data_IF_595522383361
#
_entry.id   IF_595522383361
#
_cell.length_a   1.000
_cell.length_b   1.000
_cell.length_c   1.000
_cell.angle_alpha   90.00
_cell.angle_beta   90.00
_cell.angle_gamma   90.00
#
_symmetry.space_group_name_H-M   'P 1'
#
loop_
_entity.id
_entity.type
_entity.pdbx_description
1 polymer ?
#
# COMPACT_ATOMS: atom_id res chain seq x y z
N UNK A 1 -32.66 3.56 58.97
CA UNK A 1 -31.81 2.54 58.37
C UNK A 1 -32.61 2.93 56.98
N UNK A 2 -32.19 3.65 56.04
CA UNK A 2 -32.26 3.98 54.50
C UNK A 2 -30.95 3.14 54.02
N UNK A 3 -30.77 2.56 53.29
CA UNK A 3 -29.95 2.55 52.24
C UNK A 3 -29.91 3.17 51.19
N UNK A 4 -29.53 4.71 51.01
CA UNK A 4 -29.25 5.28 49.52
C UNK A 4 -27.96 4.23 48.48
N UNK A 5 -29.25 3.57 47.76
CA UNK A 5 -28.33 3.81 46.50
C UNK A 5 -27.67 4.72 45.60
N UNK A 6 -26.23 4.03 45.80
CA UNK A 6 -25.21 5.75 44.89
C UNK A 6 -24.88 4.73 43.34
N UNK A 7 -25.85 5.07 42.62
CA UNK A 7 -25.59 5.25 41.34
C UNK A 7 -24.35 5.30 40.78
N UNK A 8 -23.86 4.24 40.16
CA UNK A 8 -22.23 4.14 39.40
C UNK A 8 -22.44 4.19 38.22
N UNK A 9 -22.24 5.98 37.77
CA UNK A 9 -21.85 6.14 36.46
C UNK A 9 -20.89 5.53 35.55
N UNK A 10 -21.05 4.33 34.91
CA UNK A 10 -20.28 4.18 34.54
C UNK A 10 -20.11 4.87 33.06
N UNK A 11 -18.62 5.72 33.26
CA UNK A 11 -18.94 6.26 31.84
C UNK A 11 -18.07 5.36 30.86
N UNK A 12 -18.66 4.73 29.99
CA UNK A 12 -18.30 3.69 29.16
C UNK A 12 -17.70 4.99 27.91
N UNK A 13 -16.29 4.87 28.26
CA UNK A 13 -15.36 5.56 27.12
C UNK A 13 -15.04 4.59 26.48
N UNK A 14 -16.18 4.45 25.22
CA UNK A 14 -15.68 3.15 23.72
C UNK A 14 -14.43 4.45 23.64
N UNK A 15 -13.40 3.76 23.84
CA UNK A 15 -12.16 3.81 22.87
C UNK A 15 -12.75 3.12 21.88
N UNK A 16 -13.53 4.62 20.51
CA UNK A 16 -13.47 3.98 19.08
C UNK A 16 -11.99 4.09 19.04
N UNK A 17 -12.04 2.45 18.64
CA UNK A 17 -10.93 1.83 17.82
C UNK A 17 -11.40 2.21 16.59
N UNK A 18 -11.47 3.38 16.05
CA UNK A 18 -11.20 3.62 14.48
C UNK A 18 -10.29 3.10 14.03
N UNK A 19 -10.37 1.62 13.26
CA UNK A 19 -9.35 1.18 12.95
C UNK A 19 -9.13 1.97 11.46
N UNK A 20 -8.08 2.73 11.79
CA UNK A 20 -7.21 3.53 10.69
C UNK A 20 -7.10 2.32 9.54
N UNK A 21 -7.33 2.79 8.15
CA UNK A 21 -6.89 2.25 6.92
C UNK A 21 -5.31 2.65 7.05
N UNK A 22 -5.04 2.30 6.08
CA UNK A 22 -3.59 1.68 5.67
C UNK A 22 -2.46 3.21 5.61
N UNK A 23 -1.98 2.87 6.84
CA UNK A 23 -0.72 4.12 7.31
C UNK A 23 -1.65 5.15 8.19
N UNK A 24 -2.92 4.97 8.76
CA UNK A 24 -3.77 5.58 9.18
C UNK A 24 -4.71 6.40 8.61
N UNK A 25 -4.43 6.30 7.42
CA UNK A 25 -5.50 6.84 6.43
C UNK A 25 -6.61 6.38 5.78
N UNK A 26 -7.72 6.70 5.91
CA UNK A 26 -9.36 6.87 5.14
C UNK A 26 -10.09 6.88 4.17
N UNK A 27 -10.31 6.26 3.69
CA UNK A 27 -11.18 6.69 1.97
C UNK A 27 -12.14 7.90 2.19
N UNK A 28 -11.37 8.99 1.52
CA UNK A 28 -12.36 10.23 1.44
C UNK A 28 -11.57 10.80 2.25
N UNK A 29 -10.26 10.77 2.72
CA UNK A 29 -9.93 11.85 3.77
C UNK A 29 -9.46 13.20 2.81
N UNK A 30 -9.61 14.42 3.05
CA UNK A 30 -9.87 15.53 2.55
C UNK A 30 -8.05 15.61 3.07
N UNK A 31 -7.90 17.27 1.99
CA UNK A 31 -6.03 17.50 2.42
C UNK A 31 -5.80 17.64 3.73
N UNK A 32 -7.03 18.47 3.98
CA UNK A 32 -6.91 18.73 5.69
C UNK A 32 -6.75 17.83 6.60
N UNK A 33 -7.04 16.93 6.61
CA UNK A 33 -7.18 15.26 7.33
C UNK A 33 -6.03 14.73 7.06
N UNK A 34 -5.41 14.29 5.70
CA UNK A 34 -3.93 13.66 5.52
C UNK A 34 -3.20 14.98 6.45
N UNK A 35 -3.55 16.25 5.99
CA UNK A 35 -2.35 16.98 6.59
C UNK A 35 -2.59 16.95 8.35
N UNK A 36 -3.88 16.74 8.83
CA UNK A 36 -3.71 16.24 10.07
C UNK A 36 -2.67 14.75 10.53
N UNK A 37 -3.42 14.22 9.58
CA UNK A 37 -2.19 12.58 9.61
C UNK A 37 -0.95 12.34 9.58
N UNK A 38 -0.84 13.12 8.70
CA UNK A 38 0.96 13.88 8.55
C UNK A 38 1.17 14.79 9.85
N UNK A 39 0.84 14.72 11.23
CA UNK A 39 1.14 15.64 11.95
C UNK A 39 1.22 17.10 11.67
N UNK A 40 0.21 17.70 10.93
CA UNK A 40 0.64 18.75 10.62
C UNK A 40 1.70 19.31 9.27
N UNK A 41 2.13 18.44 9.00
CA UNK A 41 3.41 18.35 7.69
C UNK A 41 2.26 18.74 6.51
N UNK A 42 2.28 20.09 5.55
CA UNK A 42 1.40 20.26 4.59
C UNK A 42 1.93 18.90 3.32
N UNK A 43 0.90 18.36 2.77
CA UNK A 43 0.97 17.51 1.58
C UNK A 43 1.98 18.13 0.38
N UNK A 44 2.62 17.59 -0.12
CA UNK A 44 3.54 17.97 -1.39
C UNK A 44 3.06 17.57 -2.52
N UNK A 45 2.30 18.97 -3.69
CA UNK A 45 1.64 18.42 -4.60
C UNK A 45 2.71 18.20 -5.67
N UNK A 46 2.35 17.08 -6.10
CA UNK A 46 3.16 16.30 -7.53
C UNK A 46 2.23 16.85 -8.85
N UNK A 47 1.40 15.93 -8.90
CA UNK A 47 0.34 16.70 -10.35
C UNK A 47 -0.87 15.60 -10.12
N UNK A 48 -1.73 16.09 -11.04
CA UNK A 48 -3.20 15.30 -11.17
C UNK A 48 -3.57 14.61 -9.80
N UNK A 49 -3.94 15.57 -8.87
CA UNK A 49 -4.12 15.08 -7.35
C UNK A 49 -3.47 14.56 -6.82
N UNK A 50 -2.04 14.02 -7.09
CA UNK A 50 -0.97 13.20 -6.19
C UNK A 50 -0.55 14.30 -5.61
N UNK A 51 -0.39 13.75 -4.08
CA UNK A 51 0.63 14.44 -3.11
C UNK A 51 1.47 13.05 -2.53
N UNK A 52 2.81 14.21 -2.50
CA UNK A 52 3.54 13.10 -1.67
C UNK A 52 3.25 13.66 -0.19
N UNK A 53 3.34 12.82 0.79
CA UNK A 53 3.08 12.58 2.00
C UNK A 53 4.06 11.97 2.73
N UNK A 54 4.40 12.06 4.45
CA UNK A 54 4.78 11.16 5.30
C UNK A 54 3.94 11.13 6.68
N UNK A 55 3.27 10.67 6.50
CA UNK A 55 2.07 9.93 7.48
C UNK A 55 2.58 9.71 9.03
N UNK A 56 2.41 9.64 9.99
CA UNK A 56 2.80 9.55 11.57
C UNK A 56 2.91 8.23 11.95
N UNK A 57 1.90 7.71 11.21
CA UNK A 57 1.40 6.23 10.86
C UNK A 57 2.33 5.42 9.95
N UNK A 58 3.84 5.60 10.22
CA UNK A 58 4.25 4.89 8.39
C UNK A 58 5.35 3.83 8.98
N UNK A 59 5.21 2.51 7.99
CA UNK A 59 6.49 1.62 8.13
C UNK A 59 7.83 1.72 7.81
N UNK A 60 8.50 1.37 8.59
CA UNK A 60 10.34 1.74 7.84
C UNK A 60 10.52 1.37 7.24
N UNK A 61 10.41 0.67 6.42
CA UNK A 61 10.99 0.84 4.85
C UNK A 61 10.45 1.70 4.02
N UNK A 62 9.32 2.25 4.23
CA UNK A 62 8.81 3.47 3.26
C UNK A 62 9.42 4.73 3.51
N UNK A 63 9.91 5.28 3.35
CA UNK A 63 10.39 6.61 3.50
C UNK A 63 9.15 7.89 3.15
N UNK A 64 8.26 7.52 2.15
CA UNK A 64 6.85 8.65 1.97
C UNK A 64 6.01 7.61 1.47
N UNK A 65 5.08 7.44 1.09
CA UNK A 65 3.79 7.68 0.14
C UNK A 65 3.22 9.07 -1.04
N UNK A 66 3.04 8.34 -2.12
CA UNK A 66 2.36 9.32 -3.25
C UNK A 66 0.45 8.55 -2.98
N UNK A 67 -0.17 9.92 -2.46
CA UNK A 67 -1.45 9.65 -2.64
C UNK A 67 -2.27 10.08 -3.30
N UNK A 68 -3.26 10.25 -3.86
CA UNK A 68 -4.29 10.57 -4.78
C UNK A 68 -5.38 11.20 -3.91
N UNK A 69 -5.89 12.22 -4.07
CA UNK A 69 -7.11 13.42 -2.84
C UNK A 69 -7.29 14.04 -4.09
N UNK A 70 -9.05 13.84 -4.44
CA UNK A 70 -9.47 14.52 -5.25
C UNK A 70 -10.51 15.55 -4.61
N UNK A 71 -10.90 16.68 -5.08
CA UNK A 71 -11.60 17.54 -4.17
C UNK A 71 -13.21 16.72 -4.16
N UNK A 72 -13.55 16.39 -4.71
CA UNK A 72 -15.28 15.56 -4.91
C UNK A 72 -15.15 14.42 -3.85
N UNK A 73 -14.01 13.45 -3.95
CA UNK A 73 -14.50 12.28 -3.40
C UNK A 73 -12.80 12.11 -2.09
N UNK A 74 -12.41 13.35 -2.49
CA UNK A 74 -10.97 12.97 -0.98
C UNK A 74 -9.62 11.83 -1.62
N UNK A 75 -9.25 11.42 -0.21
CA UNK A 75 -8.43 10.22 -0.74
C UNK A 75 -9.08 8.92 -1.21
N UNK A 76 -8.19 8.40 -2.25
CA UNK A 76 -8.70 7.41 -3.10
C UNK A 76 -8.06 6.52 -3.08
N UNK A 77 -6.33 6.78 -3.44
CA UNK A 77 -5.25 5.87 -3.54
C UNK A 77 -4.18 5.98 -2.74
N UNK A 78 -3.51 4.94 -2.77
CA UNK A 78 -2.14 5.25 -1.98
C UNK A 78 -0.92 4.44 -2.23
N UNK A 79 -0.01 4.95 -2.81
CA UNK A 79 1.05 4.17 -3.09
C UNK A 79 2.24 4.28 -2.22
N UNK A 80 2.84 3.19 -1.71
CA UNK A 80 4.50 3.38 -1.05
C UNK A 80 5.43 2.81 -1.70
N UNK A 81 6.82 3.71 -1.91
CA UNK A 81 7.34 3.06 -2.74
C UNK A 81 8.48 2.32 -1.38
N UNK A 82 9.54 1.46 -1.26
CA UNK A 82 10.37 1.13 -0.05
C UNK A 82 11.50 2.17 -0.86
N UNK A 83 12.50 2.31 0.33
CA UNK A 83 13.99 2.65 -0.07
C UNK A 83 14.68 1.64 -0.81
N UNK A 84 15.47 1.91 -1.20
CA UNK A 84 16.83 1.20 -2.09
C UNK A 84 17.19 -0.13 -1.02
N UNK A 85 16.53 -0.96 -1.72
CA UNK A 85 17.14 -2.47 -1.21
C UNK A 85 18.25 -2.70 -2.06
N UNK A 86 19.54 -3.18 -1.32
CA UNK A 86 20.85 -3.50 -1.94
C UNK A 86 20.44 -5.05 -1.58
N UNK A 87 20.87 -5.82 -3.08
CA UNK A 87 20.69 -7.56 -3.37
C UNK A 87 21.63 -8.22 -4.06
N UNK A 88 21.72 -9.20 -4.01
CA UNK A 88 22.74 -10.34 -5.21
C UNK A 88 21.71 -10.36 -6.24
N UNK A 89 22.02 -11.26 -7.41
CA UNK A 89 21.46 -10.98 -8.16
C UNK A 89 20.23 -12.00 -8.18
N UNK A 90 20.29 -12.90 -7.36
CA UNK A 90 18.89 -13.81 -7.14
C UNK A 90 17.73 -13.20 -6.20
N UNK A 91 18.40 -12.07 -5.91
CA UNK A 91 17.24 -10.88 -5.38
C UNK A 91 16.85 -11.76 -3.75
N UNK A 92 17.84 -12.06 -3.30
CA UNK A 92 17.59 -12.74 -1.97
C UNK A 92 17.09 -11.97 -0.71
N UNK A 93 17.55 -10.53 -0.81
CA UNK A 93 17.29 -9.93 0.29
C UNK A 93 15.92 -8.97 0.26
N UNK A 94 15.62 -9.08 -1.08
CA UNK A 94 14.29 -8.26 -1.37
C UNK A 94 13.78 -9.43 -0.87
N UNK A 95 13.26 -10.48 -1.88
CA UNK A 95 12.14 -11.95 -1.51
C UNK A 95 12.43 -11.80 -0.12
N UNK A 96 13.50 -11.40 0.77
CA UNK A 96 13.20 -11.66 2.06
C UNK A 96 12.26 -10.65 2.98
N UNK A 97 12.91 -9.36 2.52
CA UNK A 97 12.14 -8.20 2.96
C UNK A 97 10.46 -8.00 2.69
N UNK A 98 10.27 -8.99 1.25
CA UNK A 98 8.85 -8.81 0.65
C UNK A 98 8.27 -9.89 1.59
N UNK A 99 8.91 -10.75 2.10
CA UNK A 99 8.05 -11.99 2.37
C UNK A 99 7.78 -11.25 3.80
N UNK A 100 8.18 -10.79 4.84
CA UNK A 100 7.77 -10.09 5.78
C UNK A 100 7.10 -9.33 6.06
N UNK A 101 7.06 -8.30 4.83
CA UNK A 101 5.68 -7.84 4.68
C UNK A 101 4.50 -8.24 4.37
N UNK A 102 4.87 -9.84 3.76
CA UNK A 102 3.12 -10.28 3.22
C UNK A 102 2.34 -10.91 4.85
N UNK A 103 2.81 -11.25 5.85
CA UNK A 103 2.71 -11.77 7.37
C UNK A 103 1.81 -10.92 8.06
N UNK A 104 2.50 -9.80 8.22
CA UNK A 104 1.31 -8.33 8.51
C UNK A 104 -0.38 -8.63 7.74
N UNK A 105 -0.23 -8.42 6.46
CA UNK A 105 -1.07 -8.07 5.36
C UNK A 105 -2.17 -9.20 5.82
N UNK A 106 -1.47 -10.26 5.14
CA UNK A 106 -2.64 -11.51 5.44
C UNK A 106 -3.17 -11.74 6.74
N UNK A 107 -2.26 -10.93 8.18
CA UNK A 107 -3.36 -11.30 9.25
C UNK A 107 -4.56 -10.32 9.48
N UNK A 108 -3.93 -8.99 8.38
CA UNK A 108 -5.43 -7.87 8.30
C UNK A 108 -6.40 -8.29 7.26
N UNK A 109 -5.90 -8.29 6.21
CA UNK A 109 -6.77 -8.43 5.28
C UNK A 109 -6.95 -9.94 4.36
N UNK A 110 -6.33 -10.95 5.38
CA UNK A 110 -7.19 -12.66 5.11
C UNK A 110 -5.80 -13.06 3.84
N UNK A 111 -6.24 -13.98 3.43
CA UNK A 111 -5.55 -14.73 1.87
C UNK A 111 -4.99 -13.91 1.32
N UNK A 112 -3.71 -13.77 0.54
CA UNK A 112 -3.53 -12.98 -0.47
C UNK A 112 -3.15 -14.79 -1.48
N UNK A 113 -3.19 -13.84 -3.22
CA UNK A 113 -2.57 -14.62 -4.03
C UNK A 113 -1.12 -14.13 -4.49
N UNK A 114 -0.35 -15.16 -4.61
CA UNK A 114 1.12 -14.96 -5.20
C UNK A 114 1.21 -14.59 -6.41
N UNK A 115 1.85 -13.81 -7.11
CA UNK A 115 2.08 -14.27 -8.61
C UNK A 115 3.56 -14.14 -9.53
N UNK A 116 4.51 -15.22 -8.94
CA UNK A 116 5.83 -14.91 -9.41
C UNK A 116 5.96 -15.62 -10.69
N UNK A 117 5.72 -15.32 -11.49
CA UNK A 117 6.37 -15.74 -12.71
C UNK A 117 6.65 -15.29 -14.03
N UNK A 118 7.09 -15.85 -15.27
CA UNK A 118 7.37 -15.14 -16.44
C UNK A 118 5.99 -14.55 -17.24
N UNK A 119 6.09 -13.75 -17.70
CA UNK A 119 4.40 -12.97 -18.17
C UNK A 119 5.15 -13.10 -19.94
N UNK A 120 5.92 -12.77 -20.01
CA UNK A 120 6.30 -12.40 -21.41
C UNK A 120 7.31 -13.69 -22.01
N UNK A 121 6.48 -14.13 -23.15
CA UNK A 121 6.81 -15.03 -24.32
C UNK A 121 8.76 -15.19 -25.09
N UNK A 122 8.83 -13.81 -25.28
CA UNK A 122 9.98 -13.73 -26.04
C UNK A 122 11.35 -13.62 -24.83
N UNK A 123 11.11 -14.43 -23.60
CA UNK A 123 12.43 -14.38 -22.84
C UNK A 123 13.58 -15.41 -23.23
N UNK A 124 14.60 -14.74 -23.22
CA UNK A 124 16.05 -15.81 -23.98
C UNK A 124 16.01 -16.58 -22.96
N UNK A 125 16.48 -18.27 -23.15
CA UNK A 125 16.26 -19.12 -22.62
C UNK A 125 17.48 -19.27 -21.80
N UNK A 126 18.25 -18.48 -21.39
CA UNK A 126 19.68 -17.93 -20.58
C UNK A 126 19.33 -17.32 -19.19
N UNK A 127 17.70 -16.76 -19.55
CA UNK A 127 17.33 -15.90 -18.68
C UNK A 127 16.47 -16.28 -18.06
N UNK A 128 16.21 -17.85 -17.87
CA UNK A 128 15.12 -18.52 -17.12
C UNK A 128 15.74 -18.95 -16.27
N UNK A 129 17.25 -18.78 -16.29
CA UNK A 129 17.87 -19.16 -14.86
C UNK A 129 17.68 -18.14 -13.74
N UNK A 130 17.51 -19.20 -12.12
CA UNK A 130 17.60 -18.54 -11.19
C UNK A 130 18.19 -16.80 -10.53
N UNK A 131 19.68 -17.51 -11.29
CA UNK A 131 20.98 -15.83 -11.36
C UNK A 131 20.21 -14.86 -12.07
N UNK A 132 19.19 -15.03 -12.56
CA UNK A 132 18.54 -13.89 -13.97
C UNK A 132 17.41 -13.35 -13.26
N UNK A 133 17.07 -13.61 -11.92
CA UNK A 133 15.19 -13.15 -11.64
C UNK A 133 15.62 -11.90 -11.18
N UNK A 134 16.05 -11.13 -10.82
CA UNK A 134 16.56 -9.34 -10.53
C UNK A 134 16.16 -9.33 -12.37
N UNK A 135 17.28 -9.30 -13.12
CA UNK A 135 16.99 -9.04 -14.54
C UNK A 135 15.54 -9.35 -15.16
N UNK A 136 14.96 -10.15 -15.05
CA UNK A 136 14.06 -10.34 -15.35
C UNK A 136 12.89 -9.44 -15.24
N UNK A 137 12.72 -9.61 -13.94
CA UNK A 137 11.69 -8.28 -13.56
C UNK A 137 12.14 -6.84 -13.89
N UNK A 138 13.74 -6.47 -13.82
CA UNK A 138 14.00 -5.04 -14.41
C UNK A 138 13.40 -4.79 -16.18
N UNK A 139 13.29 -6.21 -16.47
CA UNK A 139 12.64 -6.02 -17.92
C UNK A 139 11.62 -5.94 -17.99
N UNK A 140 10.47 -6.20 -16.81
CA UNK A 140 9.61 -6.28 -16.88
C UNK A 140 8.80 -8.06 -17.59
N UNK A 141 9.75 -8.56 -17.63
CA UNK A 141 9.51 -10.58 -18.14
C UNK A 141 9.12 -11.41 -17.25
N UNK A 142 9.22 -10.65 -16.47
CA UNK A 142 8.44 -11.77 -14.55
C UNK A 142 8.18 -10.51 -13.90
N UNK A 143 6.95 -10.80 -13.44
CA UNK A 143 6.70 -10.04 -11.98
C UNK A 143 6.34 -10.83 -10.41
N UNK A 144 6.83 -10.33 -9.40
CA UNK A 144 6.77 -11.06 -8.53
C UNK A 144 5.73 -10.23 -7.32
N UNK A 145 4.09 -10.62 -7.41
CA UNK A 145 3.64 -9.88 -6.55
C UNK A 145 2.44 -9.91 -5.85
N UNK A 146 1.89 -9.52 -4.84
CA UNK A 146 0.78 -10.37 -4.20
C UNK A 146 -0.31 -9.54 -3.80
N UNK A 147 -1.24 -10.04 -4.45
CA UNK A 147 -2.69 -9.27 -4.22
C UNK A 147 -3.93 -9.95 -3.52
N UNK A 148 -4.71 -9.12 -2.91
CA UNK A 148 -5.46 -9.36 -2.72
C UNK A 148 -6.90 -9.00 -2.90
N UNK A 149 -7.87 -9.73 -3.30
CA UNK A 149 -9.18 -9.83 -4.27
C UNK A 149 -9.96 -9.33 -2.69
N UNK A 150 -10.67 -8.06 -2.87
CA UNK A 150 -11.95 -7.99 -1.70
C UNK A 150 -13.57 -7.58 -2.69
N UNK A 151 -14.29 -8.25 -2.04
CA UNK A 151 -15.27 -8.55 -2.77
C UNK A 151 -16.42 -7.43 -1.47
N UNK A 152 -17.48 -7.42 -2.10
CA UNK A 152 -18.52 -6.32 -1.81
C UNK A 152 -18.90 -6.63 -0.27
N UNK A 153 -18.76 -8.03 0.36
CA UNK A 153 -19.05 -8.20 1.48
C UNK A 153 -17.92 -8.28 2.30
N UNK A 154 -16.47 -7.69 2.15
CA UNK A 154 -15.17 -7.21 2.47
C UNK A 154 -14.99 -5.70 2.91
N UNK A 155 -15.98 -5.11 1.79
CA UNK A 155 -15.15 -3.47 1.82
C UNK A 155 -15.87 -2.54 3.18
N UNK A 156 -16.38 -3.33 3.81
CA UNK A 156 -16.55 -2.81 5.36
C UNK A 156 -15.73 -3.28 6.17
N UNK A 157 -15.23 -4.72 5.75
CA UNK A 157 -14.39 -5.25 6.84
C UNK A 157 -12.69 -4.68 7.00
N UNK A 158 -12.69 -4.16 5.28
CA UNK A 158 -11.19 -3.13 4.71
C UNK A 158 -11.34 -2.07 4.93
N UNK A 159 -12.10 -0.69 5.05
CA UNK A 159 -11.64 -0.25 5.56
C UNK A 159 -11.66 0.73 4.57
N UNK A 160 -13.11 0.35 3.58
CA UNK A 160 -13.66 0.64 1.98
C UNK A 160 -12.23 0.30 0.89
N UNK A 161 -11.40 -0.79 1.18
CA UNK A 161 -10.16 -0.93 0.15
C UNK A 161 -10.43 -2.10 -0.65
N UNK A 162 -10.67 -2.00 -2.10
CA UNK A 162 -10.87 -2.89 -3.18
C UNK A 162 -9.88 -3.52 -3.57
N UNK A 163 -8.33 -3.38 -3.66
CA UNK A 163 -7.33 -3.60 -4.16
C UNK A 163 -6.15 -3.21 -3.34
N UNK A 164 -5.55 -4.70 -3.14
CA UNK A 164 -4.44 -4.13 -1.92
C UNK A 164 -3.42 -5.32 -3.03
N UNK A 165 -2.19 -4.46 -3.27
CA UNK A 165 -1.27 -5.13 -4.23
C UNK A 165 0.17 -4.69 -3.26
N UNK A 166 0.95 -5.76 -3.46
CA UNK A 166 2.47 -5.29 -3.14
C UNK A 166 3.05 -6.28 -3.85
N UNK A 167 4.50 -5.58 -4.31
CA UNK A 167 5.24 -6.42 -5.76
C UNK A 167 6.80 -6.08 -5.25
N UNK A 168 7.48 -6.63 -6.24
CA UNK A 168 8.86 -6.10 -6.56
C UNK A 168 8.98 -5.35 -7.67
N UNK A 169 9.77 -4.48 -7.54
CA UNK A 169 10.40 -3.42 -8.56
C UNK A 169 11.95 -3.34 -8.91
N UNK A 170 13.01 -4.18 -9.85
CA UNK A 170 14.44 -3.86 -9.71
C UNK A 170 14.75 -3.00 -10.93
N UNK A 171 16.36 -3.16 -10.83
CA UNK A 171 16.78 -1.54 -11.60
C UNK A 171 18.25 -2.96 -11.65
N UNK A 172 17.66 -3.52 -11.95
CA UNK A 172 19.31 -4.76 -12.16
C UNK A 172 19.72 -4.70 -13.64
N UNK A 173 21.16 -4.71 -14.06
CA UNK A 173 21.52 -4.47 -14.59
C UNK A 173 22.85 -5.49 -14.35
N UNK A 174 23.73 -5.68 -15.33
CA UNK A 174 25.02 -6.61 -14.90
C UNK A 174 26.37 -6.06 -13.87
N UNK A 175 25.80 -5.26 -13.66
CA UNK A 175 26.83 -4.51 -12.55
C UNK A 175 25.72 -3.63 -11.58
N UNK A 176 24.65 -4.14 -11.19
CA UNK A 176 23.62 -3.03 -10.31
C UNK A 176 22.75 -3.93 -9.85
N UNK A 177 22.73 -4.24 -8.83
CA UNK A 177 21.30 -5.37 -7.88
C UNK A 177 20.51 -4.30 -6.94
N UNK A 178 19.97 -3.65 -7.63
CA UNK A 178 18.77 -2.43 -6.98
C UNK A 178 17.55 -3.15 -7.06
N UNK A 179 16.62 -3.29 -5.51
CA UNK A 179 15.26 -3.56 -5.49
C UNK A 179 15.06 -2.23 -5.16
N UNK A 180 13.54 -2.13 -4.99
CA UNK A 180 12.72 -1.84 -4.42
C UNK A 180 11.21 -2.51 -4.43
N UNK A 181 10.84 -2.22 -3.42
CA UNK A 181 9.22 -3.02 -2.58
C UNK A 181 8.01 -2.06 -2.81
N UNK A 182 7.13 -2.09 -3.69
CA UNK A 182 6.08 -1.27 -3.86
C UNK A 182 5.08 -1.80 -3.18
N UNK A 183 4.36 -0.98 -2.70
CA UNK A 183 2.56 -1.43 -1.97
C UNK A 183 1.63 -0.27 -2.48
N UNK A 184 0.56 -0.98 -2.77
CA UNK A 184 -0.81 0.04 -3.27
C UNK A 184 -2.26 -0.25 -2.29
N UNK A 185 -2.74 0.67 -2.40
CA UNK A 185 -3.99 0.82 -1.58
C UNK A 185 -5.20 1.30 -2.45
N UNK A 186 -5.93 1.02 -3.20
CA UNK A 186 -7.23 0.99 -4.05
C UNK A 186 -8.27 1.02 -3.18
N UNK A 187 -9.08 2.93 -2.87
CA UNK A 187 -10.25 2.27 -2.11
C UNK A 187 -11.61 2.52 -3.27
N UNK A 188 -12.65 2.03 -3.22
CA UNK A 188 -14.10 2.21 -3.78
C UNK A 188 -14.15 3.10 -4.11
N UNK A 189 -13.81 4.54 -3.84
CA UNK A 189 -13.90 5.76 -4.54
C UNK A 189 -12.70 6.04 -5.55
N UNK A 190 -12.32 5.05 -5.64
CA UNK A 190 -10.87 5.73 -6.85
C UNK A 190 -11.52 4.88 -8.38
N UNK A 191 -12.37 4.70 -8.61
CA UNK A 191 -13.19 4.23 -9.89
C UNK A 191 -13.86 5.84 -10.08
N UNK A 192 -14.38 6.40 -9.39
CA UNK A 192 -14.64 7.92 -9.90
C UNK A 192 -13.66 9.03 -9.48
N UNK A 193 -12.93 8.91 -8.55
CA UNK A 193 -11.36 9.71 -8.53
C UNK A 193 -10.47 9.52 -10.11
N UNK A 194 -10.51 8.31 -10.38
CA UNK A 194 -9.71 7.78 -11.48
C UNK A 194 -10.44 8.41 -13.17
N UNK A 195 -11.55 8.20 -13.36
CA UNK A 195 -11.99 8.95 -14.43
C UNK A 195 -12.36 10.46 -14.35
N UNK A 196 -12.82 11.16 -13.04
CA UNK A 196 -12.48 12.74 -12.93
C UNK A 196 -11.22 13.02 -13.33
N UNK A 197 -10.12 12.56 -13.36
CA UNK A 197 -9.50 12.71 -14.22
C UNK A 197 -8.96 13.01 -15.26
N UNK A 198 -9.22 12.15 -16.06
CA UNK A 198 -9.50 11.49 -17.38
C UNK A 198 -10.40 12.85 -17.90
N UNK A 199 -11.51 13.08 -17.44
CA UNK A 199 -12.42 14.12 -17.93
C UNK A 199 -11.90 15.94 -17.77
N UNK A 200 -10.77 15.83 -17.39
CA UNK A 200 -9.77 17.18 -17.07
C UNK A 200 -8.59 17.39 -18.31
N UNK A 201 -8.38 16.25 -18.44
CA UNK A 201 -7.14 16.14 -19.96
C UNK A 201 -7.45 15.94 -21.29
#
# INVERSE_FOLDING_TARGET
>A
MRKLFSIFTFLLICSFSVFAGPFGLDMGMTIEDVTKACGGNEPEYISDDRYYIQPVKSHPLFEGYVVWISETEGLYYIKGISREIRTNDYGTEVKQEFAKLLSPLERKYGKFEIVDEIVSDDVLPYKLKQDSWMLTIAEGSRICEAHWSTDEEKFEKFDGLITISIGVKTEATYITSKAYIWIEYGFENAIEGFNALDDVL
#
